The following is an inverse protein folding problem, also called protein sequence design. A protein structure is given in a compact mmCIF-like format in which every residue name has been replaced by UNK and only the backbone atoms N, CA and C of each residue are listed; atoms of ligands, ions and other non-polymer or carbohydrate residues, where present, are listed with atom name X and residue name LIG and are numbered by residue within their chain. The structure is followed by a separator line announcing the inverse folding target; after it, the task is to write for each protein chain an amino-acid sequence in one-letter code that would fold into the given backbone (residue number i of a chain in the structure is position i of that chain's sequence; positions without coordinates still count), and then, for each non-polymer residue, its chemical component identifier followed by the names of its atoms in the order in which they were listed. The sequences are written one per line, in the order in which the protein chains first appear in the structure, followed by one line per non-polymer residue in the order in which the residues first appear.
data_IF_231068239853
#
_entry.id   IF_231068239853
#
_cell.length_a   1.000
_cell.length_b   1.000
_cell.length_c   1.000
_cell.angle_alpha   90.00
_cell.angle_beta   90.00
_cell.angle_gamma   90.00
#
_symmetry.space_group_name_H-M   'P 1'
#
loop_
_entity.id
_entity.type
_entity.pdbx_description
1 polymer ?
#
# COMPACT_ATOMS: atom_id res chain seq x y z
N UNK A 1 11.30 -20.34 -3.36
CA UNK A 1 10.96 -19.44 -4.39
C UNK A 1 10.46 -17.75 -3.73
N UNK A 2 11.26 -17.17 -3.94
CA UNK A 2 10.83 -15.52 -3.69
C UNK A 2 9.68 -15.28 -3.11
N UNK A 3 10.06 -14.70 -1.78
CA UNK A 3 8.74 -13.75 -0.85
C UNK A 3 8.43 -13.18 -2.33
N UNK A 4 7.00 -12.49 -2.15
CA UNK A 4 6.40 -12.08 -3.16
C UNK A 4 5.66 -10.66 -2.74
N UNK A 5 5.99 -9.48 -2.94
CA UNK A 5 5.16 -8.62 -2.85
C UNK A 5 4.42 -7.89 -3.49
N UNK A 6 3.11 -7.63 -2.66
CA UNK A 6 2.10 -6.82 -3.24
C UNK A 6 1.37 -5.53 -2.80
N UNK A 7 1.28 -4.81 -3.17
CA UNK A 7 0.59 -3.40 -3.00
C UNK A 7 -0.79 -3.30 -3.22
N UNK A 8 -1.55 -3.15 -2.70
CA UNK A 8 -2.89 -2.49 -2.96
C UNK A 8 -3.70 -1.83 -1.86
N UNK A 9 -4.71 -1.48 -1.69
CA UNK A 9 -5.88 -0.67 -0.84
C UNK A 9 -7.35 -0.94 -0.72
N UNK A 10 -8.01 0.09 -0.09
CA UNK A 10 -9.04 -0.50 0.07
C UNK A 10 -10.20 0.69 0.92
N UNK A 11 -11.45 0.55 0.01
CA UNK A 11 -12.13 1.91 0.80
C UNK A 11 -13.42 1.31 1.83
N UNK A 12 -13.52 0.10 2.42
CA UNK A 12 -14.18 -0.69 2.72
C UNK A 12 -13.63 -1.63 4.02
N UNK A 13 -12.28 -0.93 4.62
CA UNK A 13 -11.34 -1.93 5.47
C UNK A 13 -11.30 -3.29 5.26
N UNK A 14 -11.07 -3.64 3.98
CA UNK A 14 -11.74 -5.09 3.81
C UNK A 14 -10.67 -5.43 2.83
N UNK A 15 -9.21 -5.97 3.32
CA UNK A 15 -8.28 -6.61 1.79
C UNK A 15 -8.59 -7.99 1.80
N UNK A 16 -8.06 -8.47 0.79
CA UNK A 16 -8.01 -9.77 -0.20
C UNK A 16 -6.77 -10.15 -0.45
N UNK A 17 -6.73 -11.79 -0.63
CA UNK A 17 -6.10 -12.29 -1.58
C UNK A 17 -6.78 -13.71 -2.05
N UNK A 18 -6.79 -13.60 -3.40
CA UNK A 18 -7.72 -13.86 -4.41
C UNK A 18 -7.33 -14.32 -5.58
N UNK A 19 -7.38 -15.59 -6.01
CA UNK A 19 -7.15 -16.63 -7.18
C UNK A 19 -8.00 -15.99 -8.47
N UNK A 20 -7.20 -15.14 -9.10
CA UNK A 20 -7.53 -14.51 -10.78
C UNK A 20 -7.86 -15.33 -11.43
N UNK A 21 -8.03 -16.67 -11.86
CA UNK A 21 -8.23 -17.74 -12.49
C UNK A 21 -9.24 -17.19 -12.68
N UNK A 22 -10.50 -16.71 -12.03
CA UNK A 22 -12.21 -17.33 -12.33
C UNK A 22 -12.64 -15.79 -12.31
N UNK A 23 -12.26 -14.73 -12.52
CA UNK A 23 -12.92 -13.68 -11.56
C UNK A 23 -13.62 -12.91 -12.59
N UNK A 24 -15.18 -13.09 -12.30
CA UNK A 24 -16.52 -12.44 -13.01
C UNK A 24 -15.95 -11.56 -14.23
N UNK A 25 -15.97 -10.70 -15.07
CA UNK A 25 -16.03 -9.45 -16.30
C UNK A 25 -16.16 -8.38 -14.94
N UNK A 26 -17.31 -8.53 -14.57
CA UNK A 26 -17.93 -6.85 -13.99
C UNK A 26 -17.58 -7.31 -12.39
N UNK A 27 -17.82 -5.72 -11.40
CA UNK A 27 -18.10 -6.14 -10.00
C UNK A 27 -18.73 -7.58 -9.59
N UNK A 28 -18.00 -8.29 -8.66
CA UNK A 28 -19.14 -9.01 -8.57
C UNK A 28 -19.97 -8.76 -7.19
N UNK A 29 -20.94 -9.59 -6.38
CA UNK A 29 -21.93 -9.66 -5.30
C UNK A 29 -21.27 -10.29 -4.40
N UNK A 30 -21.89 -10.01 -3.26
CA UNK A 30 -21.59 -10.68 -1.71
C UNK A 30 -21.57 -11.91 -1.69
N UNK A 31 -22.51 -12.62 -3.10
CA UNK A 31 -22.78 -14.38 -3.02
C UNK A 31 -21.57 -14.69 -3.85
N UNK A 32 -20.95 -14.10 -4.96
CA UNK A 32 -19.81 -14.31 -5.34
C UNK A 32 -18.98 -14.43 -4.92
N UNK A 33 -18.44 -13.52 -3.94
CA UNK A 33 -17.14 -13.44 -3.08
C UNK A 33 -17.32 -14.16 -1.60
N UNK A 34 -18.78 -14.88 -1.34
CA UNK A 34 -18.87 -15.95 -0.35
C UNK A 34 -18.23 -17.53 -1.00
N UNK A 35 -18.77 -17.56 -2.07
CA UNK A 35 -18.51 -18.66 -3.25
C UNK A 35 -17.10 -18.91 -3.33
N UNK A 36 -16.48 -17.91 -3.76
CA UNK A 36 -14.63 -17.88 -3.71
C UNK A 36 -13.98 -18.32 -2.44
N UNK A 37 -14.72 -17.64 -1.17
CA UNK A 37 -14.29 -17.99 0.03
C UNK A 37 -14.77 -19.88 0.66
N UNK A 38 -15.82 -20.19 0.33
CA UNK A 38 -16.46 -21.58 0.58
C UNK A 38 -15.54 -22.35 -0.56
N UNK A 39 -15.12 -21.95 -2.42
CA UNK A 39 -13.91 -22.61 -2.48
C UNK A 39 -12.81 -22.26 -2.33
N UNK A 40 -11.87 -22.14 -1.11
CA UNK A 40 -10.53 -21.62 -0.70
C UNK A 40 -9.97 -20.73 -1.96
N UNK A 41 -10.55 -19.92 -2.49
CA UNK A 41 -10.15 -19.02 -3.67
C UNK A 41 -9.98 -17.56 -3.20
N UNK A 42 -10.17 -17.26 -2.17
CA UNK A 42 -9.55 -16.13 -1.47
C UNK A 42 -9.91 -16.15 0.15
N UNK A 43 -8.80 -15.12 0.46
CA UNK A 43 -8.91 -15.36 1.98
C UNK A 43 -9.41 -13.58 2.02
N UNK A 44 -9.77 -13.56 3.07
CA UNK A 44 -10.00 -12.16 3.48
C UNK A 44 -9.31 -11.70 5.13
N UNK A 45 -8.98 -10.25 4.57
CA UNK A 45 -8.01 -9.98 5.37
C UNK A 45 -8.73 -8.76 6.34
N UNK A 46 -8.96 -8.80 7.02
CA UNK A 46 -10.04 -7.25 8.09
C UNK A 46 -8.71 -7.06 8.80
N UNK A 47 -9.12 -5.68 8.01
CA UNK A 47 -7.86 -4.64 8.31
C UNK A 47 -8.22 -3.49 9.41
N UNK A 48 -9.59 -3.52 9.30
CA UNK A 48 -9.91 -2.53 10.45
C UNK A 48 -10.46 -0.87 9.85
N UNK A 49 -9.52 -0.71 9.00
CA UNK A 49 -9.48 0.84 8.22
C UNK A 49 -9.10 0.88 6.67
N UNK A 50 -9.71 1.83 6.39
CA UNK A 50 -9.08 2.25 4.95
C UNK A 50 -7.88 2.87 4.71
N UNK A 51 -7.34 2.66 3.09
CA UNK A 51 -6.36 2.94 2.88
C UNK A 51 -5.18 1.68 2.21
N UNK A 52 -3.90 2.57 2.42
CA UNK A 52 -2.60 1.34 1.61
C UNK A 52 -1.93 0.57 2.18
N UNK A 53 -2.06 -1.12 1.79
CA UNK A 53 -1.83 -2.13 2.66
C UNK A 53 -0.52 -2.65 1.61
N UNK A 54 0.45 -3.28 2.79
CA UNK A 54 1.51 -3.77 1.45
C UNK A 54 1.55 -5.49 2.47
N UNK A 55 1.55 -6.58 1.58
CA UNK A 55 1.64 -7.78 1.34
C UNK A 55 2.64 -8.54 1.21
N UNK A 56 3.26 -9.70 2.29
CA UNK A 56 4.43 -10.25 1.63
C UNK A 56 3.88 -11.40 1.72
N UNK A 57 4.01 -12.58 0.71
CA UNK A 57 3.90 -13.96 0.98
C UNK A 57 4.95 -14.55 0.45
N UNK A 58 5.51 -15.85 1.24
CA UNK A 58 6.29 -16.49 1.60
C UNK A 58 5.50 -17.90 1.33
N UNK A 59 6.06 -18.48 0.13
CA UNK A 59 5.63 -19.69 -0.20
C UNK A 59 6.61 -20.96 -0.02
N UNK A 60 5.95 -21.75 0.90
CA UNK A 60 7.20 -23.01 1.02
C UNK A 60 8.25 -22.88 2.10
N UNK A 61 8.21 -21.31 2.29
CA UNK A 61 9.64 -20.30 2.81
C UNK A 61 8.83 -20.33 4.68
N UNK A 62 9.77 -20.13 5.50
CA UNK A 62 9.72 -19.83 6.81
C UNK A 62 9.85 -18.36 6.52
N UNK A 63 9.05 -18.11 7.91
CA UNK A 63 9.04 -16.18 7.86
C UNK A 63 10.42 -15.88 8.72
N UNK A 64 10.77 -15.09 8.55
CA UNK A 64 12.12 -14.54 8.56
C UNK A 64 11.63 -14.44 10.54
N UNK A 65 12.65 -14.14 11.10
CA UNK A 65 12.42 -13.89 12.87
C UNK A 65 12.13 -12.53 13.11
N UNK A 66 12.48 -11.68 12.81
CA UNK A 66 12.69 -10.07 12.67
C UNK A 66 11.02 -10.00 12.37
N UNK A 67 10.47 -10.72 12.12
CA UNK A 67 9.02 -10.24 11.27
C UNK A 67 8.33 -10.72 12.09
N UNK A 68 8.16 -11.97 12.39
CA UNK A 68 7.47 -12.44 13.59
C UNK A 68 7.20 -11.94 15.07
N UNK A 69 8.34 -11.43 15.24
CA UNK A 69 8.57 -10.64 16.79
C UNK A 69 7.19 -9.52 16.09
N UNK A 70 6.49 -9.06 14.85
CA UNK A 70 5.83 -8.01 15.11
C UNK A 70 4.35 -8.14 14.39
N UNK A 71 4.35 -9.98 13.85
CA UNK A 71 3.11 -10.49 14.10
C UNK A 71 1.85 -10.69 15.22
N UNK A 72 1.01 -9.75 14.72
CA UNK A 72 0.37 -10.10 16.04
C UNK A 72 -0.65 -11.18 16.06
N UNK A 73 -0.60 -12.51 16.96
CA UNK A 73 -1.14 -13.55 16.79
C UNK A 73 -2.42 -13.79 17.11
N UNK A 74 -3.12 -12.86 17.75
CA UNK A 74 -4.67 -12.81 18.17
C UNK A 74 -5.35 -12.75 16.68
N UNK A 75 -4.49 -11.90 15.79
CA UNK A 75 -5.16 -11.71 14.52
C UNK A 75 -5.02 -13.04 13.94
N UNK A 76 -4.45 -13.87 14.14
CA UNK A 76 -3.80 -14.96 13.19
C UNK A 76 -5.28 -15.74 12.49
N UNK A 77 -4.83 -15.66 10.95
CA UNK A 77 -5.83 -16.65 10.29
C UNK A 77 -4.97 -18.02 9.58
N UNK A 78 -6.08 -18.80 9.32
CA UNK A 78 -5.88 -20.43 8.91
C UNK A 78 -6.56 -20.72 8.42
N UNK A 79 -6.34 -21.48 7.53
CA UNK A 79 -7.26 -21.87 6.55
C UNK A 79 -6.80 -22.55 5.16
N UNK A 80 -7.27 -22.92 4.18
CA UNK A 80 -6.90 -23.68 2.89
C UNK A 80 -6.61 -22.69 1.50
N UNK A 81 -5.70 -22.34 0.39
CA UNK A 81 -5.90 -21.45 -0.68
C UNK A 81 -5.34 -22.20 -1.87
N UNK A 82 -6.44 -21.76 -2.79
CA UNK A 82 -6.32 -22.90 -4.24
C UNK A 82 -6.04 -21.55 -5.40
N UNK A 83 -5.16 -22.07 -5.85
CA UNK A 83 -5.17 -21.72 -7.53
C UNK A 83 -4.91 -22.66 -8.44
N UNK A 84 -5.30 -22.48 -10.03
CA UNK A 84 -5.38 -23.59 -10.69
C UNK A 84 -3.86 -23.00 -11.45
N UNK A 85 -4.00 -22.10 -11.89
CA UNK A 85 -2.89 -21.33 -12.88
C UNK A 85 -1.63 -20.88 -12.20
N UNK A 86 -1.90 -20.54 -10.90
CA UNK A 86 -0.80 -19.63 -10.09
C UNK A 86 -1.25 -18.21 -10.10
N UNK A 87 -2.41 -17.64 -10.79
CA UNK A 87 -2.53 -16.11 -10.51
C UNK A 87 -2.74 -15.80 -9.56
N UNK A 88 -2.35 -14.71 -8.77
CA UNK A 88 -3.08 -13.92 -7.75
C UNK A 88 -3.05 -12.75 -7.95
N UNK A 89 -4.23 -12.08 -6.91
CA UNK A 89 -4.21 -10.45 -6.60
C UNK A 89 -4.44 -10.65 -4.97
N UNK A 90 -3.96 -9.32 -4.90
CA UNK A 90 -3.66 -8.63 -3.35
C UNK A 90 -4.57 -7.01 -3.74
N UNK A 91 -5.91 -7.01 -2.94
CA UNK A 91 -6.62 -5.65 -3.01
C UNK A 91 -7.68 -5.73 -2.36
N UNK A 92 -8.59 -4.10 -2.26
CA UNK A 92 -10.05 -4.29 -1.49
C UNK A 92 -10.98 -5.63 -2.57
N UNK A 93 -11.69 -5.70 -1.36
CA UNK A 93 -12.67 -6.78 -2.19
C UNK A 93 -13.46 -6.43 -3.38
N UNK A 94 -13.64 -5.13 -3.19
CA UNK A 94 -13.54 -4.11 -4.35
C UNK A 94 -13.66 -4.65 -6.00
N UNK A 95 -12.25 -4.63 -6.04
CA UNK A 95 -11.24 -4.95 -6.91
C UNK A 95 -11.38 -6.37 -7.41
N UNK A 96 -12.42 -7.62 -7.40
CA UNK A 96 -12.55 -9.03 -7.08
C UNK A 96 -13.26 -9.00 -8.73
N UNK A 97 -12.71 -8.51 -10.01
CA UNK A 97 -13.33 -8.86 -10.84
C UNK A 97 -12.40 -8.67 -11.79
N UNK A 98 -12.38 -9.16 -13.07
CA UNK A 98 -11.40 -9.24 -14.59
C UNK A 98 -11.25 -7.99 -15.31
N UNK A 99 -12.29 -7.64 -15.57
CA UNK A 99 -11.85 -6.06 -15.81
C UNK A 99 -11.21 -4.92 -15.13
N UNK A 100 -11.61 -5.00 -14.06
CA UNK A 100 -10.62 -4.22 -12.89
C UNK A 100 -9.04 -4.15 -13.65
N UNK A 101 -8.71 -2.31 -13.78
CA UNK A 101 -6.92 -2.61 -14.44
C UNK A 101 -6.46 -2.67 -13.26
N UNK A 102 -5.74 -3.07 -13.10
CA UNK A 102 -4.49 -3.09 -11.68
C UNK A 102 -3.98 -2.01 -11.54
N UNK A 103 -3.65 -1.56 -10.13
CA UNK A 103 -2.97 -0.47 -9.69
C UNK A 103 -2.51 -0.69 -8.64
N UNK A 104 -0.97 0.01 -8.13
CA UNK A 104 -0.73 -0.06 -6.47
C UNK A 104 -1.25 0.27 -5.52
N UNK A 105 -2.10 1.10 -5.63
CA UNK A 105 -3.10 1.95 -4.71
C UNK A 105 -4.46 1.13 -4.15
N UNK A 106 -4.73 -0.39 -5.03
CA UNK A 106 -6.31 -0.91 -4.65
C UNK A 106 -5.53 -2.32 -5.33
N UNK A 107 -4.89 -2.95 -6.33
CA UNK A 107 -4.83 -3.65 -6.47
C UNK A 107 -3.58 -3.96 -7.34
N UNK A 108 -2.78 -5.10 -7.34
CA UNK A 108 -1.43 -5.98 -7.68
C UNK A 108 -2.01 -6.86 -7.82
N UNK A 109 -1.61 -7.76 -8.73
CA UNK A 109 -1.11 -8.73 -9.43
C UNK A 109 -0.08 -9.72 -9.09
N UNK A 110 0.01 -10.82 -8.91
CA UNK A 110 1.08 -11.64 -8.82
C UNK A 110 0.74 -13.22 -8.85
N UNK A 111 2.05 -13.49 -9.22
CA UNK A 111 1.99 -15.33 -9.31
C UNK A 111 2.79 -16.07 -8.24
N UNK A 112 2.32 -16.77 -7.85
CA UNK A 112 2.56 -18.17 -7.30
C UNK A 112 2.74 -19.43 -7.87
N UNK A 113 3.24 -20.80 -7.42
CA UNK A 113 3.60 -21.93 -8.22
C UNK A 113 1.35 -22.34 -8.33
N UNK A 114 0.68 -23.07 -8.66
CA UNK A 114 -0.08 -23.67 -8.72
C UNK A 114 -0.47 -24.47 -7.70
N UNK A 115 -1.44 -25.00 -7.31
CA UNK A 115 -2.02 -25.64 -6.36
C UNK A 115 -2.89 -25.28 -5.48
N UNK A 116 -2.87 -26.03 -4.68
CA UNK A 116 -3.48 -26.04 -2.89
C UNK A 116 -2.23 -26.11 -2.17
N UNK A 117 -2.97 -24.95 -0.59
CA UNK A 117 -2.28 -24.36 -0.03
C UNK A 117 -3.09 -24.73 1.19
N UNK A 118 -2.16 -24.73 2.35
CA UNK A 118 -2.79 -24.11 3.88
C UNK A 118 -2.00 -22.93 3.80
N UNK A 119 -2.52 -21.58 4.39
CA UNK A 119 -2.25 -20.74 4.70
C UNK A 119 -2.56 -19.81 5.98
N UNK A 120 -1.11 -19.41 6.81
CA UNK A 120 -1.36 -18.38 8.08
C UNK A 120 -1.21 -17.10 7.66
N UNK A 121 -2.33 -16.21 7.56
CA UNK A 121 -1.95 -14.90 7.45
C UNK A 121 -2.02 -14.64 8.77
N UNK A 122 -1.07 -13.32 8.92
CA UNK A 122 -0.88 -12.40 9.95
C UNK A 122 -1.14 -11.10 9.72
N UNK A 123 -1.88 -10.07 10.57
CA UNK A 123 -1.54 -8.75 10.56
C UNK A 123 -0.03 -8.03 10.96
N UNK A 124 0.70 -7.05 10.85
CA UNK A 124 1.73 -6.42 11.25
C UNK A 124 1.87 -5.22 11.78
N UNK A 125 2.29 -5.13 13.03
CA UNK A 125 2.59 -3.67 13.80
C UNK A 125 3.73 -3.02 14.21
N UNK A 126 3.98 -2.70 12.99
CA UNK A 126 5.85 -2.38 13.54
C UNK A 126 5.57 -0.35 14.15
N UNK A 127 6.21 -0.62 15.16
CA UNK A 127 6.94 0.97 15.42
C UNK A 127 6.88 1.41 14.61
N UNK A 128 6.54 3.00 14.62
CA UNK A 128 6.46 3.83 13.62
C UNK A 128 8.40 4.11 14.05
N UNK A 129 8.87 4.21 15.10
CA UNK A 129 10.64 4.31 15.25
C UNK A 129 11.19 3.44 14.35
N UNK A 130 10.77 2.39 14.16
CA UNK A 130 11.37 1.65 13.50
C UNK A 130 11.82 1.51 11.88
N UNK A 131 10.38 1.95 11.45
CA UNK A 131 10.65 2.23 10.24
C UNK A 131 11.26 3.17 9.77
N UNK A 132 11.28 4.66 10.58
CA UNK A 132 12.14 5.68 10.42
C UNK A 132 13.42 5.86 10.89
N UNK A 133 13.88 4.99 11.42
CA UNK A 133 14.72 4.81 11.83
C UNK A 133 16.08 4.03 10.76
N UNK A 134 15.55 2.65 10.22
CA UNK A 134 15.66 2.15 8.89
C UNK A 134 15.74 2.81 7.49
N UNK A 135 14.83 4.02 7.86
CA UNK A 135 14.79 4.83 6.73
C UNK A 135 15.69 5.56 6.87
N UNK A 136 16.25 6.32 7.76
CA UNK A 136 17.16 7.12 8.27
C UNK A 136 18.85 6.41 8.20
N UNK A 137 18.59 5.06 8.60
CA UNK A 137 19.70 4.44 8.49
C UNK A 137 20.37 4.18 6.44
N UNK A 138 19.54 3.77 6.15
CA UNK A 138 19.36 3.74 4.45
C UNK A 138 20.06 5.19 3.72
N UNK A 139 18.98 6.13 3.99
CA UNK A 139 19.23 7.66 3.34
C UNK A 139 19.95 8.53 3.87
N UNK A 140 20.51 8.50 5.92
CA UNK A 140 21.21 9.32 6.43
C UNK A 140 19.94 10.61 6.34
N UNK A 141 20.20 11.14 7.60
CA UNK A 141 19.58 12.50 8.25
C UNK A 141 19.53 13.33 7.02
N UNK A 142 20.72 13.45 5.91
CA UNK A 142 20.39 14.98 4.99
C UNK A 142 19.04 14.18 3.95
N UNK A 143 19.12 12.95 3.79
CA UNK A 143 18.00 12.30 2.71
C UNK A 143 16.45 12.66 3.03
N UNK A 144 16.11 12.24 4.62
CA UNK A 144 15.27 12.24 5.10
C UNK A 144 14.89 14.09 5.34
N UNK A 145 15.51 14.67 5.41
CA UNK A 145 15.13 16.32 5.30
C UNK A 145 14.77 16.57 4.05
N UNK A 146 15.49 15.98 3.06
CA UNK A 146 14.97 16.18 1.83
C UNK A 146 13.86 15.75 1.31
N UNK A 147 13.35 14.80 1.75
CA UNK A 147 12.36 14.31 1.72
C UNK A 147 10.75 14.84 2.13
N UNK A 148 11.11 16.05 3.50
CA UNK A 148 9.83 16.41 4.15
C UNK A 148 10.50 17.64 3.86
N UNK A 149 10.56 18.58 2.80
CA UNK A 149 11.19 19.92 1.90
C UNK A 149 9.85 20.00 1.17
N UNK A 150 9.31 19.39 0.73
CA UNK A 150 7.78 19.29 -0.11
C UNK A 150 6.83 19.74 0.32
N UNK A 151 6.65 18.85 1.61
CA UNK A 151 5.67 19.30 2.96
C UNK A 151 5.96 20.73 3.25
N UNK A 152 7.20 20.92 3.60
CA UNK A 152 7.29 22.27 4.18
C UNK A 152 7.00 23.31 2.71
N UNK A 153 7.16 22.98 1.75
CA UNK A 153 6.88 24.01 0.76
C UNK A 153 5.42 23.95 0.86
N UNK A 154 4.80 22.93 0.48
CA UNK A 154 3.22 23.20 0.87
C UNK A 154 2.52 24.14 1.73
N UNK A 155 2.81 23.75 2.58
CA UNK A 155 2.14 24.49 4.27
C UNK A 155 3.29 25.73 3.98
N UNK A 156 3.92 26.32 3.78
CA UNK A 156 4.14 27.94 3.63
C UNK A 156 3.54 28.47 2.41
N UNK A 157 3.10 27.57 1.50
CA UNK A 157 2.33 28.48 0.32
C UNK A 157 1.17 28.29 0.83
N UNK A 158 0.45 27.33 1.42
CA UNK A 158 -0.72 27.68 2.15
C UNK A 158 -0.97 28.50 3.32
N UNK A 159 0.14 28.72 3.79
CA UNK A 159 -0.22 30.39 5.15
C UNK A 159 0.49 31.28 4.20
N UNK A 160 0.96 31.84 3.47
CA UNK A 160 0.91 32.98 2.38
C UNK A 160 -0.54 32.95 2.14
N UNK A 161 -0.87 31.67 1.12
CA UNK A 161 -1.99 31.89 0.52
C UNK A 161 -3.46 32.24 1.42
N UNK A 162 -3.14 31.80 2.64
CA UNK A 162 -4.49 32.58 4.02
C UNK A 162 -4.03 33.84 4.02
N UNK A 163 -2.78 33.98 4.63
CA UNK A 163 -2.37 35.79 4.90
C UNK A 163 -3.21 36.64 3.65
N UNK A 164 -2.42 36.39 2.49
CA UNK A 164 -2.85 37.35 1.27
C UNK A 164 -4.44 37.22 0.95
N UNK A 165 -5.05 36.40 0.94
CA UNK A 165 -7.06 36.06 0.95
C UNK A 165 -7.47 37.09 1.83
N UNK A 166 -7.19 36.97 3.70
CA UNK A 166 -7.00 37.53 4.59
C UNK A 166 -7.07 39.50 4.70
N UNK A 167 -5.69 39.65 3.62
CA UNK A 167 -5.71 40.89 3.61
C UNK A 167 -6.72 41.28 2.59
N UNK A 168 -7.42 40.52 1.17
CA UNK A 168 -7.83 41.08 0.08
C UNK A 168 -9.25 41.43 0.85
N UNK A 169 -9.59 40.91 1.51
CA UNK A 169 -11.06 41.08 2.64
C UNK A 169 -10.73 42.24 3.34
N UNK A 170 -9.75 42.98 3.64
CA UNK A 170 -10.02 43.93 4.30
C UNK A 170 -9.41 45.30 3.76
N UNK A 171 -8.49 45.42 2.87
CA UNK A 171 -7.72 46.32 2.30
C UNK A 171 -7.91 46.40 0.31
N UNK A 172 -7.87 45.39 -0.06
CA UNK A 172 -8.04 45.64 -1.45
C UNK A 172 -8.29 44.56 -2.26
N UNK A 173 -9.05 44.48 -3.65
CA UNK A 173 -8.82 43.43 -4.62
C UNK A 173 -7.26 42.95 -5.28
N UNK A 174 -6.93 43.73 -5.16
CA UNK A 174 -5.22 43.49 -5.42
C UNK A 174 -4.21 42.20 -4.91
N UNK A 175 -5.23 42.11 -4.05
CA UNK A 175 -4.33 40.95 -3.01
C UNK A 175 -4.93 39.83 -3.41
N UNK A 176 -6.18 39.74 -4.00
CA UNK A 176 -6.77 38.09 -4.74
C UNK A 176 -5.91 37.65 -5.95
N UNK A 177 -5.51 38.65 -6.65
CA UNK A 177 -3.99 38.58 -7.75
C UNK A 177 -3.03 37.69 -6.77
N UNK A 178 -2.52 38.61 -5.46
CA UNK A 178 -1.34 38.03 -4.78
C UNK A 178 -1.73 36.14 -4.45
N UNK A 179 -3.02 36.41 -4.00
CA UNK A 179 -3.67 35.24 -3.58
C UNK A 179 -3.14 33.94 -4.77
N UNK A 180 -3.19 34.34 -5.98
CA UNK A 180 -3.34 33.49 -6.67
C UNK A 180 -1.86 32.99 -7.39
N UNK A 181 -1.06 34.34 -7.56
CA UNK A 181 0.42 34.56 -7.71
C UNK A 181 1.47 33.32 -6.88
N UNK A 182 0.86 33.24 -5.33
CA UNK A 182 1.38 32.78 -4.32
C UNK A 182 0.72 31.06 -4.50
N UNK A 183 -0.01 30.86 -5.04
CA UNK A 183 -0.43 29.24 -5.51
C UNK A 183 0.13 28.75 -6.63
N UNK A 184 0.60 29.66 -7.54
CA UNK A 184 0.96 29.15 -8.86
C UNK A 184 2.42 29.37 -8.69
N UNK A 185 3.20 29.86 -7.92
CA UNK A 185 4.84 29.93 -7.21
C UNK A 185 4.68 28.47 -6.84
N UNK A 186 3.96 28.44 -5.27
CA UNK A 186 4.04 27.42 -4.23
C UNK A 186 4.01 25.81 -5.78
N UNK A 187 3.15 25.85 -6.38
CA UNK A 187 2.90 24.78 -6.96
C UNK A 187 4.02 24.55 -7.95
N UNK A 188 4.33 25.23 -8.57
CA UNK A 188 5.70 25.80 -9.20
C UNK A 188 7.11 25.16 -9.12
N UNK A 189 7.23 25.73 -7.30
CA UNK A 189 8.71 25.14 -6.80
C UNK A 189 8.54 24.08 -6.43
N UNK A 190 7.29 23.28 -5.51
CA UNK A 190 7.31 22.08 -5.56
C UNK A 190 7.35 21.31 -6.71
N UNK A 191 7.08 21.43 -7.77
CA UNK A 191 6.53 20.64 -9.44
C UNK A 191 8.09 20.33 -9.28
N UNK A 192 9.40 21.23 -9.46
CA UNK A 192 10.39 21.73 -9.99
C UNK A 192 11.43 20.88 -9.18
N UNK A 193 11.14 21.13 -7.76
CA UNK A 193 11.53 20.29 -6.68
C UNK A 193 11.64 18.70 -6.38
N UNK A 194 10.36 18.47 -6.66
CA UNK A 194 9.94 16.72 -6.52
C UNK A 194 10.45 16.54 -8.05
N UNK A 195 10.69 16.63 -9.16
CA UNK A 195 11.23 16.54 -10.16
C UNK A 195 12.93 16.17 -10.29
N UNK A 196 13.44 16.86 -9.34
CA UNK A 196 14.90 16.73 -9.24
C UNK A 196 15.52 15.26 -9.23
N UNK A 197 16.18 14.82 -9.60
CA UNK A 197 17.23 13.28 -10.21
C UNK A 197 17.38 13.10 -8.44
N UNK A 198 17.96 14.09 -7.47
CA UNK A 198 18.50 13.71 -6.34
C UNK A 198 16.75 13.68 -5.56
N UNK A 199 15.75 13.84 -5.41
CA UNK A 199 14.67 14.08 -4.84
C UNK A 199 14.17 12.52 -5.04
N UNK A 200 13.98 12.16 -6.29
CA UNK A 200 13.41 10.88 -6.88
C UNK A 200 14.48 9.77 -6.32
N UNK A 201 15.57 9.98 -6.60
CA UNK A 201 16.72 8.83 -6.48
C UNK A 201 16.47 8.57 -4.46
N UNK A 202 16.39 9.68 -3.61
CA UNK A 202 16.07 9.43 -2.26
C UNK A 202 14.71 8.97 -1.88
N UNK A 203 13.84 9.39 -2.59
CA UNK A 203 11.78 8.96 -2.65
C UNK A 203 12.02 7.38 -3.03
N UNK A 204 12.81 7.25 -4.04
CA UNK A 204 12.31 5.60 -4.27
C UNK A 204 13.50 4.99 -3.08
N UNK A 205 14.85 5.36 -3.04
CA UNK A 205 15.58 4.36 -1.65
C UNK A 205 14.51 4.37 -0.15
N UNK A 206 13.24 5.37 -0.57
CA UNK A 206 12.65 5.37 1.02
C UNK A 206 11.82 4.31 0.80
N UNK A 207 11.14 4.37 -0.20
CA UNK A 207 9.97 3.46 -0.52
C UNK A 207 10.61 1.72 -0.65
N UNK A 208 11.37 1.79 -1.34
CA UNK A 208 12.35 0.12 -1.10
C UNK A 208 12.54 -0.23 0.15
N UNK A 209 13.15 0.63 1.29
CA UNK A 209 12.91 0.65 2.49
C UNK A 209 11.38 0.10 3.04
N UNK A 210 10.45 1.26 2.91
CA UNK A 210 9.35 1.11 3.26
C UNK A 210 8.87 -0.61 2.77
N UNK A 211 8.91 -0.81 2.22
CA UNK A 211 8.78 -2.12 1.30
C UNK A 211 9.01 -3.93 2.10
N UNK A 212 10.33 -3.14 3.34
CA UNK A 212 10.74 -4.43 3.67
C UNK A 212 9.48 -4.38 5.53
N UNK A 213 8.68 -3.40 5.61
CA UNK A 213 7.69 -3.60 6.77
C UNK A 213 6.48 -3.93 6.08
N UNK A 214 5.60 -5.01 5.79
CA UNK A 214 4.31 -4.94 5.72
C UNK A 214 3.52 -4.75 6.67
N UNK A 215 2.44 -4.86 5.78
CA UNK A 215 1.15 -4.73 6.78
C UNK A 215 0.37 -6.01 6.65
N UNK A 216 0.71 -7.01 5.74
CA UNK A 216 -0.14 -8.24 6.13
C UNK A 216 0.98 -9.36 5.57
N UNK A 217 1.10 -10.71 5.79
CA UNK A 217 1.74 -11.30 6.12
C UNK A 217 1.28 -12.72 5.46
N UNK A 218 1.17 -13.58 4.22
CA UNK A 218 0.63 -14.80 3.89
C UNK A 218 1.89 -15.97 4.18
N UNK A 219 2.16 -16.46 4.88
CA UNK A 219 2.13 -17.98 4.77
C UNK A 219 1.83 -18.73 3.79
N UNK A 220 1.87 -19.12 2.77
CA UNK A 220 1.19 -20.59 2.18
C UNK A 220 2.38 -21.51 2.10
N UNK A 221 2.13 -23.05 2.20
CA UNK A 221 2.50 -24.44 2.65
C UNK A 221 1.83 -25.17 1.78
N UNK A 222 2.14 -25.26 0.86
CA UNK A 222 1.92 -26.06 -0.76
C UNK A 222 1.32 -27.59 0.29
N UNK A 223 0.14 -28.25 -0.38
CA UNK A 223 -0.36 -29.27 0.64
C UNK A 223 0.43 -30.49 -0.72
N UNK A 224 1.31 -31.30 -0.37
CA UNK A 224 1.43 -32.32 -1.02
C UNK A 224 0.96 -33.01 -1.22
N UNK A 225 0.60 -33.62 -2.42
CA UNK A 225 0.05 -34.98 -3.28
C UNK A 225 0.10 -36.39 -2.48
N UNK A 226 -1.03 -36.67 -1.28
CA UNK A 226 -0.72 -37.79 -1.00
C UNK A 226 -1.49 -38.89 -2.03
#
# INVERSE_FOLDING_TARGET
MSKIILEGGTDTAEMALFCSDTLPEHLPDSKFVTEMQNRNTLIRLPTGADGGYLLHIYVNESLQEKVLEYCVQEDKLTGEFNTQNGNVSFGGLESTYASFKPNKNIREDGQIERGSYFYSAYRTEFPDEAIEEAIQREIGTRGVKMIGIPGKIALAGVLLTLSTLLAAFTSDYTFFLGAFATITSTMFIYRQYTRTEGFKKIDKLKNDVEKNFPSIIIRLDKKEKI
#
